data_IF_194694359263
#
_entry.id   IF_194694359263
#
_cell.length_a   1.000
_cell.length_b   1.000
_cell.length_c   1.000
_cell.angle_alpha   90.00
_cell.angle_beta   90.00
_cell.angle_gamma   90.00
#
_symmetry.space_group_name_H-M   'P 1'
#
loop_
_entity.id
_entity.type
_entity.pdbx_description
1 polymer ?
#
# COMPACT_ATOMS: atom_id res chain seq x y z
N UNK A 1 26.77 25.95 13.81
CA UNK A 1 25.17 25.39 13.18
C UNK A 1 25.00 25.15 12.19
N UNK A 2 25.36 24.39 11.39
CA UNK A 2 25.16 23.94 10.34
C UNK A 2 23.88 23.43 9.73
N UNK A 3 23.21 24.74 8.92
CA UNK A 3 21.64 24.47 8.74
C UNK A 3 21.85 23.38 7.41
N UNK A 4 21.28 22.36 7.36
CA UNK A 4 21.01 21.50 6.15
C UNK A 4 19.88 21.89 5.46
N UNK A 5 19.87 22.82 4.36
CA UNK A 5 18.68 23.03 3.85
C UNK A 5 17.67 22.06 3.66
N UNK A 6 16.39 21.73 2.83
CA UNK A 6 15.42 20.54 2.42
C UNK A 6 15.82 20.49 1.34
N UNK A 7 15.99 18.89 0.82
CA UNK A 7 15.86 18.67 -0.35
C UNK A 7 14.74 18.84 -0.73
N UNK A 8 14.29 19.70 -1.85
CA UNK A 8 13.31 19.45 -2.47
C UNK A 8 12.77 18.17 -3.59
N UNK A 9 12.26 17.40 -3.02
CA UNK A 9 12.19 16.05 -3.94
C UNK A 9 11.01 16.82 -4.83
N UNK A 10 11.55 16.84 -6.64
CA UNK A 10 10.71 17.00 -7.42
C UNK A 10 9.85 16.06 -7.38
N UNK A 11 8.40 15.91 -7.25
CA UNK A 11 7.48 15.05 -7.64
C UNK A 11 7.25 14.99 -9.46
N UNK A 12 7.84 13.84 -10.07
CA UNK A 12 7.59 13.46 -11.14
C UNK A 12 5.95 13.04 -11.23
N UNK A 13 5.52 13.33 -12.33
CA UNK A 13 3.98 12.74 -12.58
C UNK A 13 3.68 11.35 -12.08
N UNK A 14 2.98 10.87 -11.71
CA UNK A 14 2.96 9.69 -11.17
C UNK A 14 2.51 9.38 -11.94
N UNK A 15 3.04 7.55 -12.55
CA UNK A 15 2.09 6.78 -13.68
C UNK A 15 0.47 6.73 -13.84
N UNK A 16 -0.13 6.57 -14.23
CA UNK A 16 -1.72 6.69 -14.91
C UNK A 16 -1.78 4.81 -14.26
N UNK A 17 -1.52 4.74 -13.28
CA UNK A 17 -1.73 3.47 -12.71
C UNK A 17 -3.42 2.92 -13.04
N UNK A 18 -4.18 2.21 -14.13
CA UNK A 18 -5.46 1.97 -14.17
C UNK A 18 -5.89 1.74 -12.56
N UNK A 19 -7.08 2.61 -12.20
CA UNK A 19 -8.06 2.13 -10.67
C UNK A 19 -8.38 0.55 -11.40
N UNK A 20 -7.99 -0.20 -10.17
CA UNK A 20 -8.33 -1.85 -9.94
C UNK A 20 -9.67 -1.73 -10.54
N UNK A 21 -9.77 -2.12 -12.15
CA UNK A 21 -11.19 -2.06 -12.27
C UNK A 21 -12.00 -3.06 -11.59
N UNK A 22 -11.51 -4.05 -10.55
CA UNK A 22 -12.16 -4.55 -9.45
C UNK A 22 -11.15 -4.71 -8.66
N UNK A 23 -10.73 -4.16 -7.17
CA UNK A 23 -10.22 -4.54 -6.39
C UNK A 23 -10.36 -6.06 -5.52
N UNK A 24 -11.60 -6.33 -5.56
CA UNK A 24 -12.24 -7.90 -4.76
C UNK A 24 -10.56 -9.06 -4.82
N UNK A 25 -10.14 -9.42 -5.88
CA UNK A 25 -8.99 -10.11 -6.15
C UNK A 25 -7.80 -9.84 -5.46
N UNK A 26 -7.71 -8.50 -5.53
CA UNK A 26 -6.30 -8.44 -4.57
C UNK A 26 -6.75 -8.50 -3.12
N UNK A 27 -7.98 -7.78 -2.94
CA UNK A 27 -8.24 -7.90 -1.03
C UNK A 27 -8.62 -9.13 -0.29
N UNK A 28 -8.86 -9.96 -1.67
CA UNK A 28 -8.69 -12.12 -1.02
C UNK A 28 -7.39 -12.16 -1.39
N UNK A 29 -6.23 -12.27 -2.02
CA UNK A 29 -4.84 -12.08 -2.25
C UNK A 29 -4.14 -11.59 -0.58
N UNK A 30 -4.70 -10.66 0.01
CA UNK A 30 -3.79 -9.92 0.95
C UNK A 30 -4.64 -10.54 2.05
N UNK A 31 -5.98 -11.04 1.97
CA UNK A 31 -6.45 -11.98 3.32
C UNK A 31 -6.16 -13.29 3.21
N UNK A 32 -5.73 -14.00 2.13
CA UNK A 32 -4.79 -15.42 2.39
C UNK A 32 -3.65 -15.36 2.70
N UNK A 33 -3.06 -14.14 2.18
CA UNK A 33 -1.72 -14.31 3.05
C UNK A 33 -1.52 -13.97 4.66
N UNK A 34 -2.32 -12.85 5.29
CA UNK A 34 -2.85 -12.43 6.04
C UNK A 34 -3.43 -13.51 7.28
N UNK A 35 -3.95 -14.91 6.85
CA UNK A 35 -4.41 -15.82 7.32
C UNK A 35 -3.69 -16.52 8.58
N UNK A 36 -2.55 -16.99 8.16
CA UNK A 36 -1.66 -17.82 8.87
C UNK A 36 -1.52 -16.89 10.42
N UNK A 37 -1.26 -15.64 10.11
CA UNK A 37 -0.80 -14.75 11.28
C UNK A 37 -1.80 -14.64 11.88
N UNK A 38 -2.91 -13.94 11.41
CA UNK A 38 -4.38 -14.35 12.43
C UNK A 38 -4.94 -15.57 13.33
N UNK A 39 -4.64 -16.60 12.19
CA UNK A 39 -4.93 -18.37 12.85
C UNK A 39 -3.72 -18.26 14.43
N UNK A 40 -2.55 -17.74 14.16
CA UNK A 40 -1.61 -17.64 15.82
C UNK A 40 -2.03 -16.66 16.54
N UNK A 41 -3.01 -15.86 16.38
CA UNK A 41 -2.97 -14.80 17.10
C UNK A 41 -2.07 -13.60 16.79
N UNK A 42 -1.39 -13.70 16.19
CA UNK A 42 -0.26 -12.61 15.96
C UNK A 42 -0.88 -11.35 15.33
N UNK A 43 -0.40 -10.06 16.04
CA UNK A 43 -1.22 -8.73 15.49
C UNK A 43 -0.49 -8.24 13.85
N UNK A 44 -1.32 -7.76 13.19
CA UNK A 44 -0.79 -7.39 12.53
C UNK A 44 -0.56 -5.77 12.18
N UNK A 45 0.42 -5.34 12.32
CA UNK A 45 0.86 -4.28 12.22
C UNK A 45 0.82 -3.59 11.14
N UNK A 46 0.52 -2.01 11.08
CA UNK A 46 0.05 -1.07 9.77
C UNK A 46 1.26 -1.53 8.95
N UNK A 47 2.48 -1.80 8.82
CA UNK A 47 3.21 -1.78 8.07
C UNK A 47 3.35 -3.03 6.84
N UNK A 48 3.35 -4.47 8.10
CA UNK A 48 2.91 -5.53 7.40
C UNK A 48 1.41 -5.77 6.24
N UNK A 49 0.43 -5.05 6.51
CA UNK A 49 -0.62 -4.84 5.96
C UNK A 49 -0.39 -3.82 4.65
N UNK A 50 0.37 -2.88 4.96
CA UNK A 50 0.94 -2.23 4.08
C UNK A 50 1.54 -2.60 2.84
N UNK A 51 2.59 -3.81 3.17
CA UNK A 51 3.39 -4.48 2.18
C UNK A 51 2.70 -5.77 1.39
N UNK A 52 1.51 -6.27 2.12
CA UNK A 52 0.57 -7.12 1.63
C UNK A 52 -0.26 -6.15 0.43
N UNK A 53 -0.80 -5.06 0.97
CA UNK A 53 -1.61 -4.53 -0.11
C UNK A 53 -0.79 -4.07 -1.12
N UNK A 54 0.62 -3.56 -0.95
CA UNK A 54 1.65 -2.96 -2.41
C UNK A 54 1.90 -4.23 -3.05
N UNK A 55 2.04 -5.05 -2.59
CA UNK A 55 2.09 -6.45 -3.36
C UNK A 55 0.79 -7.25 -3.95
N UNK A 56 -0.17 -6.96 -3.63
CA UNK A 56 -1.88 -7.39 -4.51
C UNK A 56 -1.71 -6.26 -5.46
N UNK A 57 -1.83 -5.22 -5.41
CA UNK A 57 -2.11 -4.12 -6.01
C UNK A 57 -0.96 -3.08 -6.52
N UNK A 58 0.25 -3.90 -6.61
CA UNK A 58 1.53 -3.62 -7.40
C UNK A 58 1.46 -2.29 -7.20
N UNK A 59 1.66 -1.48 -6.33
CA UNK A 59 1.56 -0.22 -5.66
C UNK A 59 1.36 0.08 -4.42
N UNK A 60 1.59 1.71 -4.13
CA UNK A 60 1.43 2.12 -2.91
C UNK A 60 0.03 3.00 -2.93
N UNK A 61 -0.84 3.71 -1.97
CA UNK A 61 -1.84 4.15 -1.97
C UNK A 61 -1.57 5.48 -1.93
N UNK A 62 -0.45 5.71 -1.62
CA UNK A 62 0.48 6.95 -2.21
C UNK A 62 0.25 7.81 -3.85
N UNK A 63 0.75 6.28 -4.91
CA UNK A 63 0.68 6.41 -6.22
C UNK A 63 -0.72 6.10 -6.68
N UNK A 64 -1.97 5.96 -5.70
CA UNK A 64 -3.06 5.93 -5.74
C UNK A 64 -3.79 4.52 -6.41
N UNK A 65 -2.77 3.51 -6.26
CA UNK A 65 -2.68 2.34 -7.00
C UNK A 65 -4.17 1.68 -5.97
N UNK A 66 -4.81 2.14 -5.05
CA UNK A 66 -6.00 1.76 -4.34
C UNK A 66 -5.88 3.06 -3.59
N UNK A 67 -7.41 3.09 -3.58
CA UNK A 67 -8.17 3.99 -2.65
C UNK A 67 -8.81 4.18 -1.51
N UNK A 68 -8.44 3.55 -0.63
CA UNK A 68 -8.68 3.48 0.67
C UNK A 68 -9.88 4.46 1.29
N UNK A 69 -9.45 5.81 1.02
CA UNK A 69 -9.77 7.09 1.09
C UNK A 69 -11.57 7.39 0.79
N UNK A 70 -11.88 6.98 -0.36
CA UNK A 70 -12.85 7.47 -1.44
C UNK A 70 -13.78 5.85 -0.99
N UNK A 71 -13.37 5.04 0.06
CA UNK A 71 -14.44 4.07 0.38
C UNK A 71 -15.99 4.67 1.26
#
# INVERSE_FOLDING_TARGET
>A
MTHLAPVAQASLPAPIVPLAANPAPAIVAVAEALQPDLAQGLQIDALRLRREMEHAFGGSDATGAWDWKLA
#
